data_IF_453432975195
#
_entry.id   IF_453432975195
#
_cell.length_a   1.000
_cell.length_b   1.000
_cell.length_c   1.000
_cell.angle_alpha   90.00
_cell.angle_beta   90.00
_cell.angle_gamma   90.00
#
_symmetry.space_group_name_H-M   'P 1'
#
loop_
_entity.id
_entity.type
_entity.pdbx_description
1 polymer ?
#
# COMPACT_ATOMS: atom_id res chain seq x y z
N UNK A 1 10.15 10.33 -23.35
CA UNK A 1 8.70 10.35 -23.72
C UNK A 1 8.63 9.16 -23.68
N UNK A 2 7.64 8.69 -22.61
CA UNK A 2 7.26 7.05 -22.12
C UNK A 2 6.47 6.47 -23.28
N UNK A 3 6.22 5.24 -23.62
CA UNK A 3 5.28 4.58 -24.52
C UNK A 3 4.41 4.40 -23.80
N UNK A 4 3.19 5.11 -24.97
CA UNK A 4 1.37 4.07 -24.55
C UNK A 4 1.36 2.94 -25.07
N UNK A 5 1.75 1.64 -24.31
CA UNK A 5 1.36 0.74 -24.38
C UNK A 5 0.71 -0.30 -22.61
N UNK A 6 -0.38 -1.20 -23.03
CA UNK A 6 -0.37 -1.94 -21.95
C UNK A 6 0.81 -2.52 -20.72
N UNK A 7 0.62 -1.26 -19.54
CA UNK A 7 1.34 -1.73 -18.85
C UNK A 7 2.04 -3.25 -18.54
N UNK A 8 3.49 -3.45 -17.94
CA UNK A 8 4.07 -4.67 -17.83
C UNK A 8 4.55 -4.65 -16.35
N UNK A 9 4.60 -5.58 -15.69
CA UNK A 9 6.09 -5.88 -14.56
C UNK A 9 6.88 -5.30 -14.97
N UNK A 10 7.99 -5.19 -16.22
CA UNK A 10 9.04 -4.89 -16.65
C UNK A 10 9.18 -3.43 -16.76
N UNK A 11 7.80 -3.15 -17.56
CA UNK A 11 7.82 -1.67 -17.88
C UNK A 11 7.16 -0.69 -16.75
N UNK A 12 6.52 -0.98 -15.72
CA UNK A 12 6.24 -0.69 -14.62
C UNK A 12 7.27 -0.72 -13.51
N UNK A 13 8.28 -1.98 -13.37
CA UNK A 13 9.57 -1.86 -12.60
C UNK A 13 10.48 -0.77 -13.32
N UNK A 14 10.62 -0.65 -14.65
CA UNK A 14 11.36 0.46 -15.13
C UNK A 14 11.07 1.77 -14.93
N UNK A 15 10.02 2.05 -14.65
CA UNK A 15 9.57 3.44 -15.08
C UNK A 15 9.62 3.76 -13.33
N UNK A 16 9.29 2.96 -12.15
CA UNK A 16 9.28 3.44 -10.57
C UNK A 16 10.58 3.82 -10.81
N UNK A 17 11.66 2.71 -10.93
CA UNK A 17 13.48 2.98 -10.98
C UNK A 17 13.80 4.48 -11.39
N UNK A 18 13.25 4.53 -12.85
CA UNK A 18 13.25 5.71 -13.53
C UNK A 18 12.90 6.64 -12.63
N UNK A 19 12.28 6.76 -12.09
CA UNK A 19 11.61 8.12 -10.86
C UNK A 19 12.55 8.18 -9.68
N UNK A 20 13.34 7.03 -8.84
CA UNK A 20 14.01 6.78 -7.96
C UNK A 20 14.81 7.59 -8.26
N UNK A 21 15.59 7.12 -9.58
CA UNK A 21 16.84 7.92 -10.30
C UNK A 21 16.90 9.18 -11.17
N UNK A 22 15.72 9.59 -10.86
CA UNK A 22 15.09 11.35 -11.49
C UNK A 22 15.65 11.31 -12.61
N UNK A 23 15.71 9.85 -13.46
CA UNK A 23 15.62 10.15 -15.00
C UNK A 23 14.17 10.33 -15.50
N UNK A 24 12.90 10.32 -15.23
CA UNK A 24 11.56 10.71 -15.57
C UNK A 24 10.97 11.50 -14.06
N UNK A 25 10.72 12.50 -14.74
CA UNK A 25 10.05 13.59 -14.05
C UNK A 25 8.33 13.02 -13.25
N UNK A 26 7.75 13.27 -12.19
CA UNK A 26 6.47 13.01 -11.87
C UNK A 26 5.47 13.21 -12.45
N UNK A 27 5.49 14.47 -13.60
CA UNK A 27 4.58 14.76 -14.51
C UNK A 27 4.58 14.38 -16.03
N UNK A 28 5.94 13.75 -15.93
CA UNK A 28 6.02 12.88 -17.22
C UNK A 28 5.43 11.65 -16.81
N UNK A 29 5.67 11.18 -15.90
CA UNK A 29 4.85 9.71 -15.41
C UNK A 29 3.34 9.93 -14.97
N UNK A 30 3.01 11.07 -15.04
CA UNK A 30 1.34 11.17 -14.56
C UNK A 30 0.98 11.17 -16.04
N UNK A 31 1.25 11.99 -16.65
CA UNK A 31 1.00 12.18 -18.60
C UNK A 31 0.83 10.80 -18.98
N UNK A 32 1.84 10.05 -18.95
CA UNK A 32 1.94 8.50 -19.40
C UNK A 32 0.71 7.53 -18.93
N UNK A 33 0.40 7.83 -17.32
CA UNK A 33 -0.53 6.68 -16.52
C UNK A 33 -2.06 7.47 -16.94
N UNK A 34 -2.10 8.66 -17.13
CA UNK A 34 -3.02 9.10 -17.72
C UNK A 34 -3.77 8.56 -19.23
N UNK A 35 -2.83 8.77 -19.87
CA UNK A 35 -2.41 8.36 -21.15
C UNK A 35 -3.09 6.80 -21.65
N UNK A 36 -2.28 5.99 -20.85
CA UNK A 36 -2.43 4.46 -20.48
C UNK A 36 -3.70 4.22 -19.99
N UNK A 37 -3.88 4.99 -18.98
CA UNK A 37 -5.11 4.24 -18.23
C UNK A 37 -6.71 4.69 -18.96
N UNK A 38 -6.23 5.75 -20.23
CA UNK A 38 -7.44 6.29 -20.88
C UNK A 38 -7.41 4.77 -22.02
N UNK A 39 -6.58 3.87 -22.37
CA UNK A 39 -6.69 3.26 -22.95
C UNK A 39 -6.84 1.74 -22.79
N UNK A 40 -6.63 1.27 -21.66
CA UNK A 40 -7.06 0.38 -21.47
C UNK A 40 -7.96 0.48 -20.09
N UNK A 41 -8.48 1.61 -19.50
CA UNK A 41 -9.49 1.73 -18.46
C UNK A 41 -8.71 0.33 -16.98
N UNK A 42 -10.24 0.07 -16.80
CA UNK A 42 -9.98 -0.84 -15.73
C UNK A 42 -9.52 -2.42 -16.05
N UNK A 43 -9.36 -2.57 -16.99
CA UNK A 43 -8.90 -3.84 -17.62
C UNK A 43 -7.11 -3.97 -17.61
N UNK A 44 -6.66 -3.92 -16.95
CA UNK A 44 -5.07 -3.75 -16.35
C UNK A 44 -4.49 -5.42 -16.43
N UNK A 45 -3.53 -5.68 -17.29
CA UNK A 45 -3.24 -7.01 -17.58
C UNK A 45 -2.06 -7.25 -16.34
N UNK A 46 -2.39 -6.86 -14.81
CA UNK A 46 -1.19 -7.09 -13.89
C UNK A 46 -1.83 -7.95 -13.12
N UNK A 47 -0.93 -8.81 -12.45
CA UNK A 47 -1.66 -9.49 -11.08
C UNK A 47 -1.45 -8.38 -9.96
N UNK A 48 -1.45 -8.88 -9.00
CA UNK A 48 -1.27 -7.87 -7.66
C UNK A 48 0.45 -8.02 -7.51
N UNK A 49 0.54 -9.52 -7.34
CA UNK A 49 2.24 -9.49 -7.55
C UNK A 49 3.21 -8.95 -8.76
N UNK A 50 2.47 -8.40 -9.86
CA UNK A 50 2.56 -7.80 -10.69
C UNK A 50 3.11 -5.88 -10.87
N UNK A 51 2.49 -6.00 -9.40
CA UNK A 51 2.50 -4.37 -9.41
C UNK A 51 0.83 -4.20 -9.93
N UNK A 52 -0.23 -4.21 -9.60
CA UNK A 52 -1.65 -4.05 -9.83
C UNK A 52 -1.84 -2.77 -9.52
N UNK A 53 -1.66 -2.76 -8.25
CA UNK A 53 -2.04 -1.33 -7.27
C UNK A 53 -1.11 -0.44 -7.02
N UNK A 54 0.01 -0.89 -7.80
CA UNK A 54 1.30 -0.04 -7.93
C UNK A 54 1.22 1.41 -9.14
N UNK A 55 0.51 0.11 -10.20
CA UNK A 55 0.13 1.14 -11.57
C UNK A 55 -1.34 2.26 -11.04
N UNK A 56 -2.26 1.66 -10.13
CA UNK A 56 -3.11 2.52 -10.09
C UNK A 56 -2.36 3.86 -8.93
N UNK A 57 -1.57 3.31 -7.94
CA UNK A 57 -1.09 4.28 -7.02
C UNK A 57 -0.32 5.83 -7.25
N UNK A 58 0.03 5.47 -8.55
CA UNK A 58 0.54 6.68 -9.95
C UNK A 58 -0.27 7.50 -10.39
N UNK A 59 -1.56 7.42 -10.48
CA UNK A 59 -2.74 8.29 -10.19
C UNK A 59 -2.08 9.33 -9.60
N UNK A 60 -1.77 8.76 -7.69
CA UNK A 60 -1.14 10.20 -6.80
C UNK A 60 0.28 10.59 -6.99
N UNK A 61 1.00 10.27 -8.65
CA UNK A 61 2.47 10.48 -8.26
C UNK A 61 3.16 12.14 -8.26
N UNK A 62 1.51 12.87 -8.53
CA UNK A 62 1.83 14.35 -8.17
C UNK A 62 0.87 14.56 -7.03
N UNK A 63 0.45 14.04 -6.32
CA UNK A 63 -0.50 14.51 -5.39
C UNK A 63 0.52 15.03 -4.05
N UNK A 64 0.04 15.99 -3.39
CA UNK A 64 0.83 16.65 -1.87
C UNK A 64 -0.06 16.70 -0.85
N UNK A 65 0.16 16.17 -0.08
CA UNK A 65 -0.29 16.01 1.25
C UNK A 65 0.64 16.58 2.42
N UNK A 66 0.40 17.63 3.18
CA UNK A 66 0.92 18.52 4.03
C UNK A 66 2.76 18.69 3.51
N UNK A 67 2.47 19.47 2.63
CA UNK A 67 3.80 19.83 1.48
C UNK A 67 4.86 18.78 1.42
N UNK A 68 4.08 17.65 1.11
CA UNK A 68 5.08 16.53 0.48
C UNK A 68 4.48 15.94 -0.16
N UNK A 69 5.01 15.29 -1.59
CA UNK A 69 4.54 14.18 -2.08
C UNK A 69 4.12 13.15 -1.32
N UNK A 70 2.40 12.76 -1.98
CA UNK A 70 1.90 11.52 -1.01
C UNK A 70 2.88 10.33 -1.40
N UNK A 71 2.85 10.18 -2.68
CA UNK A 71 4.02 9.08 -2.80
C UNK A 71 5.74 9.20 -2.63
N UNK A 72 6.06 8.53 -1.91
CA UNK A 72 7.71 9.08 -1.28
C UNK A 72 8.05 8.11 -1.93
N UNK A 73 9.73 8.25 -2.10
CA UNK A 73 10.85 7.81 -2.77
C UNK A 73 10.41 6.18 -1.93
N UNK A 74 10.54 6.42 -0.58
CA UNK A 74 10.79 5.14 -0.11
C UNK A 74 9.16 3.95 -0.23
N UNK A 75 7.95 4.78 -0.82
CA UNK A 75 7.03 3.71 -1.00
C UNK A 75 7.07 3.13 -2.09
N UNK A 76 8.03 4.00 -3.07
CA UNK A 76 8.70 3.25 -4.86
C UNK A 76 9.92 2.53 -4.25
N UNK A 77 10.50 2.20 -3.40
CA UNK A 77 11.76 1.66 -3.58
C UNK A 77 10.83 -0.07 -2.96
N UNK A 78 9.31 0.03 -2.01
CA UNK A 78 9.15 -0.85 -1.63
C UNK A 78 8.25 -1.31 -2.81
N UNK A 79 7.47 -0.55 -3.77
CA UNK A 79 6.92 -1.28 -4.67
C UNK A 79 8.10 -2.58 -5.51
N UNK A 80 9.44 -1.80 -5.72
CA UNK A 80 10.65 -2.51 -6.31
C UNK A 80 10.51 -3.89 -5.77
N UNK A 81 10.82 -3.73 -4.61
CA UNK A 81 11.26 -5.08 -3.54
C UNK A 81 9.94 -5.94 -3.38
N UNK A 82 9.09 -5.36 -3.32
CA UNK A 82 7.46 -6.24 -3.40
C UNK A 82 7.74 -6.96 -5.07
N UNK A 83 7.69 -6.31 -6.20
CA UNK A 83 7.79 -6.76 -7.31
C UNK A 83 9.10 -7.70 -7.51
N UNK A 84 9.75 -7.56 -7.53
CA UNK A 84 11.44 -8.01 -7.34
C UNK A 84 11.40 -9.63 -6.36
N UNK A 85 10.04 -9.73 -5.68
CA UNK A 85 9.92 -11.32 -4.89
C UNK A 85 10.69 -10.65 -3.54
N UNK A 86 11.31 -9.85 -3.38
CA UNK A 86 12.17 -9.84 -2.13
C UNK A 86 10.94 -9.63 -0.86
N UNK A 87 11.43 -10.88 0.21
CA UNK A 87 10.61 -11.18 1.62
C UNK A 87 10.73 -10.24 2.74
N UNK A 88 9.42 -9.84 2.87
CA UNK A 88 9.45 -8.74 4.05
C UNK A 88 10.37 -9.48 5.59
N UNK A 89 10.35 -8.91 6.33
CA UNK A 89 11.13 -8.65 7.92
C UNK A 89 9.96 -8.79 9.10
N UNK A 90 11.25 -9.66 10.10
CA UNK A 90 10.62 -9.46 11.11
C UNK A 90 10.69 -7.97 12.00
N UNK A 91 9.50 -7.98 12.82
CA UNK A 91 9.51 -6.69 13.35
C UNK A 91 9.52 -6.43 15.03
N UNK A 92 9.51 -7.80 15.04
CA UNK A 92 9.06 -8.11 16.38
C UNK A 92 8.40 -8.92 16.99
N UNK A 93 8.39 -10.15 18.55
CA UNK A 93 7.53 -10.73 18.96
C UNK A 93 6.97 -11.27 18.44
N UNK A 94 7.09 -12.02 17.16
CA UNK A 94 6.76 -13.22 15.97
C UNK A 94 6.11 -12.26 15.51
N UNK A 95 5.93 -10.92 15.10
CA UNK A 95 5.24 -10.46 14.09
C UNK A 95 5.97 -9.42 12.83
N UNK A 96 5.72 -10.51 11.65
CA UNK A 96 6.56 -10.50 10.44
C UNK A 96 5.69 -9.26 9.59
N UNK A 97 6.58 -8.46 8.93
CA UNK A 97 5.88 -7.90 7.62
C UNK A 97 6.11 -8.40 6.76
N UNK A 98 5.03 -8.49 5.91
CA UNK A 98 5.02 -8.93 4.64
C UNK A 98 4.84 -8.24 3.41
N UNK A 99 5.13 -8.24 2.10
CA UNK A 99 4.69 -7.49 0.95
C UNK A 99 3.94 -7.83 0.22
N UNK A 100 3.26 -7.30 -0.44
CA UNK A 100 2.04 -7.11 -1.01
C UNK A 100 1.79 -8.71 -1.86
N UNK A 101 3.02 -9.33 -2.50
CA UNK A 101 2.96 -10.25 -3.15
C UNK A 101 2.73 -11.58 -2.23
N UNK A 102 3.04 -11.73 -0.81
CA UNK A 102 2.90 -12.58 -0.01
C UNK A 102 1.71 -12.47 1.02
N UNK A 103 0.63 -11.61 0.70
CA UNK A 103 -0.18 -11.41 1.67
C UNK A 103 -1.84 -11.72 0.71
N UNK A 104 -1.59 -12.65 -0.18
CA UNK A 104 -2.76 -13.40 -0.65
C UNK A 104 -4.20 -11.74 -0.85
N UNK A 105 -3.88 -10.66 -0.94
CA UNK A 105 -4.55 -9.31 -0.29
C UNK A 105 -5.94 -9.61 -0.40
N UNK A 106 -6.93 -10.34 -1.36
CA UNK A 106 -8.21 -11.01 -1.98
C UNK A 106 -8.87 -11.71 -0.48
N UNK A 107 -8.00 -12.00 0.47
CA UNK A 107 -8.25 -12.08 1.36
C UNK A 107 -8.76 -11.82 2.69
N UNK A 108 -7.91 -10.62 2.76
CA UNK A 108 -8.30 -9.09 3.44
C UNK A 108 -9.23 -8.27 3.24
N UNK A 109 -10.80 -8.51 3.38
CA UNK A 109 -11.59 -8.00 2.54
C UNK A 109 -12.35 -7.20 3.54
N UNK A 110 -12.42 -7.48 4.89
CA UNK A 110 -13.26 -7.28 5.69
C UNK A 110 -12.74 -6.05 7.34
N UNK A 111 -13.16 -5.11 7.80
CA UNK A 111 -12.30 -4.59 8.97
C UNK A 111 -12.94 -5.64 9.99
N UNK A 112 -11.56 -5.99 10.89
CA UNK A 112 -11.63 -6.64 12.20
C UNK A 112 -11.85 -5.46 12.97
N UNK A 113 -11.34 -4.41 13.03
CA UNK A 113 -11.03 -3.45 14.35
C UNK A 113 -11.41 -1.83 13.38
N UNK A 114 -11.96 -0.54 14.29
CA UNK A 114 -11.49 0.37 13.64
C UNK A 114 -10.38 0.83 14.97
N UNK A 115 -9.23 1.52 14.54
CA UNK A 115 -8.34 1.92 15.57
C UNK A 115 -7.88 3.21 15.64
N UNK A 116 -8.09 3.82 16.66
CA UNK A 116 -7.34 5.27 16.84
C UNK A 116 -6.16 5.58 16.43
N UNK A 117 -6.15 6.53 15.30
CA UNK A 117 -5.15 7.12 14.55
C UNK A 117 -4.03 7.30 15.15
N UNK A 118 -3.10 6.87 15.90
CA UNK A 118 -1.65 7.02 16.47
C UNK A 118 -0.83 7.55 15.83
N UNK A 119 0.32 8.43 15.06
CA UNK A 119 0.77 8.86 14.24
C UNK A 119 2.38 8.64 14.91
N UNK A 120 2.72 8.49 15.91
CA UNK A 120 4.03 7.99 16.32
C UNK A 120 4.20 6.76 16.66
N UNK A 121 2.92 5.52 16.72
CA UNK A 121 3.42 4.25 16.62
C UNK A 121 3.34 3.80 14.98
N UNK A 122 1.92 4.71 13.91
CA UNK A 122 2.20 3.97 12.83
C UNK A 122 3.47 4.54 12.21
N UNK A 123 3.76 5.71 12.29
CA UNK A 123 5.34 5.84 11.18
C UNK A 123 6.16 4.98 11.37
N UNK A 124 6.29 4.22 12.88
CA UNK A 124 7.46 3.13 13.07
C UNK A 124 7.38 1.75 11.82
N UNK A 125 5.89 1.31 11.56
CA UNK A 125 5.66 0.24 10.82
C UNK A 125 6.52 0.96 9.33
N UNK A 126 7.32 -0.02 9.02
CA UNK A 126 7.23 -0.14 7.27
C UNK A 126 6.03 0.07 6.66
N UNK A 127 5.21 1.36 6.52
CA UNK A 127 3.87 1.49 6.03
C UNK A 127 4.27 1.92 4.35
N UNK A 128 3.68 1.55 3.26
CA UNK A 128 3.65 1.67 2.36
C UNK A 128 2.85 2.89 2.03
N UNK A 129 2.32 3.99 1.35
CA UNK A 129 1.52 4.78 0.55
C UNK A 129 1.30 4.20 -0.65
N UNK A 130 -0.23 4.76 -1.08
CA UNK A 130 -0.73 3.88 -2.62
C UNK A 130 -2.00 4.02 -3.02
N UNK A 131 -2.81 3.35 -3.69
CA UNK A 131 -4.25 3.49 -3.72
C UNK A 131 -4.54 2.16 -3.93
N UNK A 132 -5.85 1.86 -3.53
CA UNK A 132 -6.23 1.01 -3.79
C UNK A 132 -7.51 0.91 -4.98
N UNK A 133 -7.66 0.04 -5.77
CA UNK A 133 -8.64 0.10 -6.98
C UNK A 133 -10.02 0.75 -6.67
N UNK A 134 -10.69 1.18 -7.43
CA UNK A 134 -12.01 1.91 -6.90
C UNK A 134 -12.53 2.34 -6.01
N UNK A 135 -12.67 3.12 -4.99
CA UNK A 135 -12.26 5.14 -5.95
C UNK A 135 -11.17 5.47 -6.01
N UNK A 136 -9.98 4.51 -5.75
CA UNK A 136 -9.07 4.89 -5.66
C UNK A 136 -8.80 5.49 -4.48
N UNK A 137 -8.92 5.30 -3.70
CA UNK A 137 -8.84 5.29 -1.96
C UNK A 137 -7.20 6.07 -1.99
N UNK A 138 -7.01 6.91 -1.59
CA UNK A 138 -5.89 7.16 -0.91
C UNK A 138 -5.18 6.83 0.40
N UNK A 139 -4.56 5.60 0.10
CA UNK A 139 -3.87 4.47 1.61
C UNK A 139 -2.79 4.64 2.12
N UNK A 140 -2.24 4.49 3.17
CA UNK A 140 -0.75 4.22 3.60
C UNK A 140 -1.42 2.90 4.59
N UNK A 141 -0.17 1.71 4.06
CA UNK A 141 -0.75 0.40 4.60
C UNK A 141 0.10 -0.60 4.98
N UNK A 142 -0.02 -1.15 5.90
CA UNK A 142 1.34 -2.63 5.88
C UNK A 142 0.90 -3.95 6.00
N UNK A 143 1.25 -4.62 5.55
CA UNK A 143 0.92 -6.43 5.62
C UNK A 143 1.72 -6.73 6.65
N UNK A 144 0.72 -7.77 7.63
CA UNK A 144 1.48 -8.43 8.84
C UNK A 144 1.20 -9.60 8.91
N UNK A 145 1.91 -10.51 9.22
CA UNK A 145 1.60 -12.17 10.09
C UNK A 145 2.11 -12.31 11.05
N UNK A 146 1.01 -12.75 11.74
CA UNK A 146 0.65 -12.68 13.23
C UNK A 146 0.37 -14.15 13.63
N UNK A 147 1.12 -14.79 14.11
CA UNK A 147 0.77 -16.71 14.44
C UNK A 147 0.06 -17.20 13.01
N UNK A 148 0.62 -17.36 12.53
CA UNK A 148 -0.36 -17.92 11.07
C UNK A 148 -0.97 -17.12 10.25
N UNK A 149 -1.64 -16.36 11.02
CA UNK A 149 -2.53 -15.52 10.37
C UNK A 149 -1.96 -13.96 9.29
N UNK A 150 -2.80 -13.28 8.48
CA UNK A 150 -1.93 -12.51 7.40
C UNK A 150 -3.36 -11.35 8.19
N UNK A 151 -2.86 -10.07 8.60
CA UNK A 151 -3.29 -8.47 9.02
C UNK A 151 -3.01 -8.09 7.91
N UNK A 152 -4.11 -6.70 7.64
CA UNK A 152 -3.73 -5.74 6.98
C UNK A 152 -4.03 -4.40 8.18
N UNK A 153 -3.23 -3.40 8.26
CA UNK A 153 -3.13 -2.67 9.03
C UNK A 153 -3.14 -0.94 8.28
N UNK A 154 -4.69 -0.63 7.61
CA UNK A 154 -4.40 0.34 6.51
C UNK A 154 -5.05 1.76 7.19
N UNK A 155 -4.37 2.61 6.73
CA UNK A 155 -4.95 4.32 7.40
C UNK A 155 -5.33 4.65 5.73
N UNK A 156 -6.65 5.02 5.74
CA UNK A 156 -7.58 5.89 4.79
C UNK A 156 -7.78 7.46 4.81
N UNK A 157 -7.04 7.86 3.83
CA UNK A 157 -6.69 9.59 4.00
C UNK A 157 -7.82 10.21 3.48
N UNK A 158 -9.14 10.76 4.67
CA UNK A 158 -9.54 11.51 4.43
C UNK A 158 -9.60 12.81 4.15
N UNK A 159 -9.92 13.42 2.64
CA UNK A 159 -9.92 14.86 2.30
C UNK A 159 -10.30 16.15 3.15
N UNK A 160 -11.11 16.05 4.06
CA UNK A 160 -12.19 16.45 4.65
C UNK A 160 -12.45 16.23 6.29
N UNK A 161 -11.49 15.51 6.81
CA UNK A 161 -11.90 14.26 8.01
C UNK A 161 -10.55 13.97 8.39
N UNK A 162 -11.05 13.23 9.66
CA UNK A 162 -10.06 12.47 10.62
C UNK A 162 -10.03 11.22 9.71
N UNK A 163 -8.15 11.08 9.32
CA UNK A 163 -7.54 9.54 8.78
C UNK A 163 -8.65 8.49 9.61
N UNK A 164 -9.02 7.49 9.18
CA UNK A 164 -9.65 6.28 9.22
C UNK A 164 -8.36 5.25 8.93
N UNK A 165 -8.23 4.48 10.36
CA UNK A 165 -7.15 3.11 10.98
C UNK A 165 -8.19 2.47 11.18
N UNK A 166 -8.11 1.25 9.80
CA UNK A 166 -8.33 0.19 10.07
C UNK A 166 -7.46 -1.34 9.99
N UNK A 167 -7.52 -2.25 11.40
CA UNK A 167 -6.81 -3.54 10.91
C UNK A 167 -8.31 -4.55 10.06
N UNK A 168 -7.77 -5.09 8.92
CA UNK A 168 -7.88 -6.36 8.34
C UNK A 168 -7.51 -7.68 8.59
N UNK A 169 -8.27 -8.37 8.63
CA UNK A 169 -7.41 -9.70 8.39
C UNK A 169 -8.35 -11.33 8.15
N UNK A 170 -7.94 -12.48 8.20
CA UNK A 170 -8.03 -13.26 7.58
C UNK A 170 -8.96 -14.05 8.59
N UNK A 171 -7.92 -13.97 10.10
CA UNK A 171 -8.61 -14.45 11.53
C UNK A 171 -10.04 -13.71 11.94
N UNK A 172 -11.04 -14.16 12.80
CA UNK A 172 -12.21 -13.30 13.14
C UNK A 172 -12.27 -13.52 14.88
N UNK A 173 -11.19 -13.93 15.82
CA UNK A 173 -10.93 -14.37 17.29
C UNK A 173 -10.63 -12.87 16.90
N UNK A 174 -11.26 -11.95 17.61
CA UNK A 174 -11.47 -10.44 18.51
C UNK A 174 -10.31 -10.38 19.18
N UNK A 175 -9.48 -11.36 20.48
CA UNK A 175 -8.85 -11.40 21.03
C UNK A 175 -7.37 -11.46 20.40
N UNK A 176 -7.24 -12.26 19.22
CA UNK A 176 -5.51 -12.30 18.23
C UNK A 176 -5.76 -10.99 17.83
N UNK A 177 -6.85 -10.67 17.51
CA UNK A 177 -6.85 -8.84 16.27
C UNK A 177 -5.84 -7.91 17.71
N UNK A 178 -6.57 -8.10 19.06
CA UNK A 178 -6.63 -6.97 20.57
C UNK A 178 -4.94 -7.04 20.47
N UNK A 179 -4.40 -8.54 20.46
CA UNK A 179 -2.90 -8.92 20.76
C UNK A 179 -2.40 -8.55 20.16
N UNK A 180 -2.23 -8.66 18.56
CA UNK A 180 -1.52 -8.04 17.53
C UNK A 180 -1.22 -6.50 17.75
N UNK A 181 -2.70 -5.90 17.65
CA UNK A 181 -2.91 -4.14 18.13
C UNK A 181 -1.92 -3.74 19.32
N UNK A 182 -2.01 -3.96 20.30
CA UNK A 182 -1.11 -4.26 21.62
C UNK A 182 0.18 -4.47 21.58
N UNK A 183 0.85 -5.76 20.82
CA UNK A 183 1.98 -5.75 20.44
C UNK A 183 2.94 -4.59 19.40
N UNK A 184 2.29 -4.34 18.43
CA UNK A 184 2.26 -3.21 17.89
C UNK A 184 2.18 -1.87 18.35
N UNK A 185 1.63 -1.80 19.69
CA UNK A 185 1.27 -0.37 20.64
C UNK A 185 0.10 0.40 20.51
N UNK A 186 -0.41 -0.27 19.65
CA UNK A 186 -2.14 0.35 20.01
C UNK A 186 -3.13 0.01 20.73
N UNK A 187 -3.45 1.01 21.51
CA UNK A 187 -4.60 0.64 23.10
C UNK A 187 -5.93 0.78 22.83
N UNK A 188 -6.45 1.65 21.79
CA UNK A 188 -7.58 2.33 21.46
C UNK A 188 -8.32 1.29 20.05
N UNK A 189 -9.18 1.11 20.51
CA UNK A 189 -9.69 0.30 18.80
C UNK A 189 -10.81 -0.38 19.36
N UNK A 190 -11.76 -0.42 18.54
CA UNK A 190 -13.39 -0.41 18.68
C UNK A 190 -13.21 -1.42 17.48
N UNK A 191 -13.66 -2.77 18.00
CA UNK A 191 -14.74 -4.25 17.17
C UNK A 191 -16.07 -4.35 16.88
N UNK A 192 -16.26 -4.06 15.99
CA UNK A 192 -17.57 -4.17 15.47
C UNK A 192 -18.34 -5.13 16.37
#
# INVERSE_FOLDING_TARGET
MLLVKPPSKEALRALIFGIIRSKFSREEVLSWYQAVFKKIEWQLPLSWEDGYWYFYSLAYINERVRDEYFLRSSDMREYLLDMDRETGSLLGEEIYHLRTFQSEPHLLRWPLAEVEFEVKIFEKLPTTRGAFERPLSMVEHVHLSFDNDNYLLVRQWEREGLDSLYLLGTNREKQKAADLLQRLGFYAYIFP
#
